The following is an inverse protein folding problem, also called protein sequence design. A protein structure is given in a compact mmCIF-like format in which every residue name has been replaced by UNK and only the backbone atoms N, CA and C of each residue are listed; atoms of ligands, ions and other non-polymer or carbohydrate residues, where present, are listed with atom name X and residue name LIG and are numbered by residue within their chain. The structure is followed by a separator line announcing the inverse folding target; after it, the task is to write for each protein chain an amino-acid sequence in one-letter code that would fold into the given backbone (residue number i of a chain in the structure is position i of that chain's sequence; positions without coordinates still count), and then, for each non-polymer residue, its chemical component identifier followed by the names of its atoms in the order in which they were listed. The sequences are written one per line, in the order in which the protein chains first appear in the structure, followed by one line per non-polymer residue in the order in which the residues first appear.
data_IF_021405858477
#
_entry.id   IF_021405858477
#
_cell.length_a   1.000
_cell.length_b   1.000
_cell.length_c   1.000
_cell.angle_alpha   90.00
_cell.angle_beta   90.00
_cell.angle_gamma   90.00
#
_symmetry.space_group_name_H-M   'P 1'
#
loop_
_entity.id
_entity.type
_entity.pdbx_description
1 polymer ?
#
# COMPACT_ATOMS: atom_id res chain seq x y z
N UNK A 1 22.18 15.63 -61.34
CA UNK A 1 22.37 15.45 -62.36
C UNK A 1 21.47 14.10 -62.53
N UNK A 2 20.01 13.79 -63.29
CA UNK A 2 18.97 14.91 -64.13
C UNK A 2 17.84 14.25 -63.72
N UNK A 3 16.75 15.14 -63.98
CA UNK A 3 15.88 16.09 -64.61
C UNK A 3 15.63 15.31 -65.69
N UNK A 4 14.20 14.73 -66.14
CA UNK A 4 13.40 15.49 -67.24
C UNK A 4 13.40 14.21 -68.15
N UNK A 5 12.09 13.93 -68.74
CA UNK A 5 10.72 14.42 -69.48
C UNK A 5 9.63 13.27 -69.85
N UNK A 6 8.84 13.72 -69.35
CA UNK A 6 7.12 14.48 -69.94
C UNK A 6 7.46 14.38 -71.67
N UNK A 7 6.67 13.68 -72.21
CA UNK A 7 5.27 14.19 -73.00
C UNK A 7 4.39 12.96 -73.58
N UNK A 8 3.08 13.23 -73.70
CA UNK A 8 2.60 13.34 -74.53
C UNK A 8 1.23 13.81 -74.49
N UNK A 9 0.79 15.05 -74.88
CA UNK A 9 -0.83 15.60 -74.76
C UNK A 9 -1.81 15.25 -75.88
N UNK A 10 -2.89 15.14 -75.00
CA UNK A 10 -4.68 15.74 -75.77
C UNK A 10 -5.56 14.92 -76.47
N UNK A 11 -6.80 15.39 -76.16
CA UNK A 11 -8.04 15.22 -76.89
C UNK A 11 -8.87 14.26 -76.15
N UNK A 12 -10.11 14.77 -76.46
CA UNK A 12 -11.06 15.85 -76.61
C UNK A 12 -11.95 15.83 -75.71
N UNK A 13 -11.93 17.64 -75.01
CA UNK A 13 -13.80 18.36 -74.52
C UNK A 13 -14.47 17.99 -75.21
N UNK A 14 -16.04 18.26 -74.59
CA UNK A 14 -17.13 18.16 -75.37
C UNK A 14 -18.08 17.02 -75.16
N UNK A 15 -19.31 17.52 -73.94
CA UNK A 15 -20.66 17.83 -73.54
C UNK A 15 -20.71 17.98 -72.69
N UNK A 16 -21.37 19.34 -72.04
CA UNK A 16 -22.40 19.25 -70.78
C UNK A 16 -23.65 19.36 -71.98
N UNK A 17 -24.96 19.05 -70.66
CA UNK A 17 -26.09 20.04 -70.86
C UNK A 17 -26.22 20.54 -69.01
N UNK A 18 -26.78 22.11 -69.07
CA UNK A 18 -27.00 22.52 -67.93
C UNK A 18 -28.43 21.93 -67.47
N UNK A 19 -28.67 21.83 -66.09
CA UNK A 19 -30.40 22.30 -65.63
C UNK A 19 -30.21 22.74 -64.17
N UNK A 20 -30.31 23.94 -64.52
CA UNK A 20 -30.92 25.28 -63.29
C UNK A 20 -30.99 24.91 -61.43
N UNK A 21 -29.96 26.00 -61.29
CA UNK A 21 -29.84 25.86 -59.70
C UNK A 21 -31.42 26.29 -59.29
N UNK A 22 -32.41 25.31 -58.28
CA UNK A 22 -33.43 25.93 -57.47
C UNK A 22 -32.43 26.19 -55.91
N UNK A 23 -32.66 27.49 -55.47
CA UNK A 23 -32.31 27.99 -54.52
C UNK A 23 -33.00 27.44 -53.03
N UNK A 24 -32.17 26.45 -52.11
CA UNK A 24 -33.07 26.63 -50.91
C UNK A 24 -31.79 26.85 -50.01
N UNK A 25 -31.90 28.16 -49.38
CA UNK A 25 -31.94 28.79 -48.50
C UNK A 25 -31.80 27.54 -46.62
N UNK A 26 -30.90 26.46 -47.07
CA UNK A 26 -30.70 25.32 -45.89
C UNK A 26 -30.56 26.77 -44.73
N UNK A 27 -31.10 26.38 -43.34
CA UNK A 27 -31.02 27.38 -42.39
C UNK A 27 -29.61 27.18 -41.86
N UNK A 28 -29.35 27.69 -41.34
CA UNK A 28 -27.73 28.11 -40.96
C UNK A 28 -27.96 27.53 -39.18
N UNK A 29 -28.56 26.52 -38.90
CA UNK A 29 -28.84 25.80 -37.82
C UNK A 29 -29.01 24.41 -37.76
N UNK A 30 -27.78 23.41 -37.83
CA UNK A 30 -28.14 22.66 -36.77
C UNK A 30 -26.63 21.37 -37.54
N UNK A 31 -25.19 22.13 -37.12
CA UNK A 31 -24.03 21.49 -36.82
C UNK A 31 -23.95 21.07 -35.26
N UNK A 32 -23.90 19.91 -35.59
CA UNK A 32 -23.97 19.17 -34.07
C UNK A 32 -22.36 19.79 -33.53
N UNK A 33 -23.23 20.56 -32.36
CA UNK A 33 -22.01 20.75 -31.68
C UNK A 33 -21.13 20.22 -31.17
N UNK A 34 -19.67 20.27 -31.46
CA UNK A 34 -18.55 19.49 -30.88
C UNK A 34 -18.94 18.76 -29.52
N UNK A 35 -19.53 17.92 -28.88
CA UNK A 35 -19.49 17.67 -27.90
C UNK A 35 -18.27 17.23 -27.27
N UNK A 36 -17.91 18.10 -26.20
CA UNK A 36 -16.16 18.22 -25.57
C UNK A 36 -16.39 16.91 -24.68
N UNK A 37 -15.65 16.10 -25.57
CA UNK A 37 -15.75 14.66 -24.37
C UNK A 37 -14.89 14.77 -23.38
N UNK A 38 -15.56 15.20 -22.34
CA UNK A 38 -15.34 15.11 -20.98
C UNK A 38 -13.93 14.14 -20.98
N UNK A 39 -12.66 14.93 -20.63
CA UNK A 39 -11.43 14.09 -20.14
C UNK A 39 -12.43 13.09 -19.16
N UNK A 40 -12.11 11.67 -19.26
CA UNK A 40 -12.25 10.50 -18.36
C UNK A 40 -11.21 11.00 -16.90
N UNK A 41 -11.94 10.87 -15.44
CA UNK A 41 -11.61 11.05 -14.60
C UNK A 41 -10.10 10.34 -13.82
N UNK A 42 -9.22 10.66 -13.76
CA UNK A 42 -8.10 9.60 -13.31
C UNK A 42 -7.90 9.23 -11.64
N UNK A 43 -9.24 9.27 -11.77
CA UNK A 43 -9.45 8.34 -10.65
C UNK A 43 -10.54 7.16 -10.76
N UNK A 44 -10.71 6.22 -9.71
CA UNK A 44 -12.04 5.24 -9.69
C UNK A 44 -13.32 6.00 -9.69
N UNK A 45 -13.70 5.63 -10.08
CA UNK A 45 -16.03 5.84 -10.46
C UNK A 45 -16.89 4.68 -9.48
N UNK A 46 -16.11 3.57 -9.20
CA UNK A 46 -16.91 2.62 -9.30
C UNK A 46 -16.73 2.10 -7.90
N UNK A 47 -18.13 1.92 -7.13
CA UNK A 47 -18.24 0.91 -6.03
C UNK A 47 -17.44 -0.39 -5.49
N UNK A 48 -17.67 -0.23 -4.46
CA UNK A 48 -16.99 -1.58 -4.17
C UNK A 48 -17.26 -2.82 -4.81
N UNK A 49 -18.52 -2.95 -4.60
CA UNK A 49 -19.46 -4.43 -5.37
C UNK A 49 -19.33 -4.17 -6.46
N UNK A 50 -19.29 -3.37 -7.22
CA UNK A 50 -19.20 -3.68 -8.78
C UNK A 50 -17.22 -3.83 -9.15
N UNK A 51 -16.18 -3.14 -8.61
CA UNK A 51 -15.05 -3.36 -8.40
C UNK A 51 -14.64 -5.01 -7.97
N UNK A 52 -15.33 -5.72 -6.68
CA UNK A 52 -15.38 -7.04 -6.17
C UNK A 52 -15.72 -7.91 -7.50
N UNK A 53 -16.76 -7.76 -8.10
CA UNK A 53 -17.39 -8.32 -9.41
C UNK A 53 -16.40 -8.82 -10.44
N UNK A 54 -15.71 -7.16 -10.85
CA UNK A 54 -15.05 -7.06 -11.44
C UNK A 54 -13.64 -8.11 -12.07
N UNK A 55 -13.34 -8.26 -10.66
CA UNK A 55 -11.70 -8.68 -9.99
C UNK A 55 -12.08 -10.37 -9.82
N UNK A 56 -13.66 -10.80 -9.17
CA UNK A 56 -13.66 -12.09 -9.35
C UNK A 56 -14.10 -12.55 -11.00
N UNK A 57 -14.07 -11.86 -12.06
CA UNK A 57 -14.39 -12.21 -13.42
C UNK A 57 -13.32 -12.20 -14.32
N UNK A 58 -11.78 -12.08 -13.32
CA UNK A 58 -10.63 -12.18 -14.02
C UNK A 58 -10.94 -13.59 -14.30
N UNK A 59 -10.18 -13.92 -15.56
CA UNK A 59 -9.56 -15.45 -15.73
C UNK A 59 -7.86 -15.47 -16.13
N UNK A 60 -7.40 -14.44 -15.76
CA UNK A 60 -5.90 -14.36 -15.49
C UNK A 60 -5.27 -14.57 -14.22
N UNK A 61 -4.23 -15.02 -13.81
CA UNK A 61 -3.98 -14.77 -12.82
C UNK A 61 -2.91 -13.07 -12.30
N UNK A 62 -2.60 -12.41 -11.14
CA UNK A 62 -1.98 -11.32 -10.77
C UNK A 62 -0.66 -11.99 -10.20
N UNK A 63 -0.12 -11.00 -10.25
CA UNK A 63 1.29 -10.52 -9.14
C UNK A 63 1.04 -9.43 -8.69
N UNK A 64 1.11 -9.84 -7.13
CA UNK A 64 1.27 -8.65 -6.17
C UNK A 64 2.67 -8.38 -5.94
N UNK A 65 3.27 -7.07 -5.49
CA UNK A 65 4.46 -6.75 -5.31
C UNK A 65 4.25 -4.79 -4.77
N UNK A 66 5.24 -5.49 -4.02
CA UNK A 66 5.79 -3.42 -3.68
C UNK A 66 7.13 -2.94 -4.23
N UNK A 67 7.04 -1.77 -4.54
CA UNK A 67 8.58 -1.01 -4.30
C UNK A 67 8.57 0.41 -3.50
N UNK A 68 9.69 0.52 -3.78
CA UNK A 68 10.05 2.10 -3.52
C UNK A 68 11.00 2.62 -3.94
N UNK A 69 11.35 4.40 -4.36
CA UNK A 69 12.58 4.30 -3.92
C UNK A 69 12.58 5.94 -3.36
N UNK A 70 13.63 6.40 -2.83
CA UNK A 70 13.76 7.67 -2.62
C UNK A 70 14.52 8.28 -3.59
N UNK A 71 14.21 9.41 -4.70
CA UNK A 71 14.75 9.96 -5.65
C UNK A 71 13.89 11.31 -5.83
N UNK A 72 14.87 12.83 -6.26
CA UNK A 72 13.74 13.50 -6.46
C UNK A 72 12.96 13.60 -7.60
N UNK A 73 11.54 14.20 -7.28
CA UNK A 73 10.59 13.68 -8.52
C UNK A 73 10.40 14.92 -8.38
N UNK A 74 10.22 15.52 -10.35
CA UNK A 74 9.85 17.05 -10.57
C UNK A 74 8.43 16.92 -11.44
N UNK A 75 7.74 17.62 -11.19
CA UNK A 75 6.34 17.77 -11.52
C UNK A 75 5.46 16.69 -11.31
N UNK A 76 5.46 16.39 -10.20
CA UNK A 76 4.92 15.11 -9.37
C UNK A 76 3.57 14.97 -9.56
N UNK A 77 2.98 15.88 -10.10
CA UNK A 77 1.28 15.94 -10.30
C UNK A 77 0.90 15.43 -11.66
N UNK A 78 2.19 15.88 -12.82
CA UNK A 78 2.05 15.48 -14.64
C UNK A 78 2.56 13.95 -14.33
N UNK A 79 3.66 14.08 -13.43
CA UNK A 79 3.96 12.23 -13.48
C UNK A 79 2.92 11.03 -12.88
N UNK A 80 2.34 11.61 -12.05
CA UNK A 80 1.00 10.81 -11.59
C UNK A 80 0.18 10.98 -12.61
N UNK A 81 -0.15 11.82 -12.78
CA UNK A 81 -1.50 11.87 -14.25
C UNK A 81 -0.89 10.92 -15.46
N UNK A 82 0.17 10.40 -15.92
CA UNK A 82 0.96 10.16 -16.59
C UNK A 82 0.70 8.67 -16.64
N UNK A 83 1.58 8.77 -15.18
CA UNK A 83 1.32 7.19 -14.37
C UNK A 83 -0.13 5.71 -14.80
N UNK A 84 -1.04 7.34 -14.09
CA UNK A 84 -2.40 6.63 -13.76
C UNK A 84 -3.03 6.00 -15.42
N UNK A 85 -2.82 7.11 -16.42
CA UNK A 85 -3.38 6.54 -17.24
C UNK A 85 -2.34 5.32 -18.35
N UNK A 86 -1.53 5.10 -18.09
CA UNK A 86 -0.21 4.02 -18.15
C UNK A 86 -0.88 2.63 -17.40
N UNK A 87 -0.93 2.96 -16.11
CA UNK A 87 -1.13 1.74 -15.49
C UNK A 87 -2.37 1.30 -15.30
N UNK A 88 -3.52 2.14 -15.42
CA UNK A 88 -4.67 1.79 -15.92
C UNK A 88 -4.87 1.35 -16.94
N UNK A 89 -4.64 1.44 -18.20
CA UNK A 89 -4.52 0.47 -19.29
C UNK A 89 -3.83 -0.61 -18.98
N UNK A 90 -2.48 -0.69 -18.19
CA UNK A 90 -2.10 -2.39 -17.93
C UNK A 90 -2.70 -3.10 -16.82
N UNK A 91 -4.25 -2.52 -16.40
CA UNK A 91 -4.94 -3.49 -15.80
C UNK A 91 -3.95 -3.26 -14.08
N UNK A 92 -3.38 -2.31 -13.97
CA UNK A 92 -2.53 -2.44 -12.11
C UNK A 92 -3.76 -1.89 -11.70
N UNK A 93 -3.82 -2.69 -10.65
CA UNK A 93 -4.58 -2.38 -9.23
C UNK A 93 -3.47 -2.02 -7.82
N UNK A 94 -4.14 -0.94 -7.11
CA UNK A 94 -2.81 -0.86 -6.17
C UNK A 94 -3.50 0.83 -5.53
N UNK A 95 -2.52 0.57 -4.46
CA UNK A 95 -2.01 2.18 -3.87
C UNK A 95 -0.69 2.79 -4.02
N UNK A 96 -0.68 3.73 -4.74
CA UNK A 96 0.64 4.34 -4.81
C UNK A 96 0.80 5.78 -4.53
N UNK A 97 1.49 6.27 -3.50
CA UNK A 97 1.81 7.17 -2.98
C UNK A 97 2.99 8.33 -3.89
N UNK A 98 3.12 8.78 -4.41
CA UNK A 98 4.54 9.97 -5.29
C UNK A 98 4.38 11.42 -4.32
N UNK A 99 5.65 11.37 -3.90
CA UNK A 99 6.30 12.80 -3.18
C UNK A 99 7.57 13.34 -4.15
N UNK A 100 8.06 14.65 -4.09
CA UNK A 100 8.76 15.07 -4.38
C UNK A 100 9.87 14.34 -3.78
N UNK A 101 10.05 13.56 -2.74
CA UNK A 101 11.42 12.76 -2.33
C UNK A 101 11.03 11.03 -3.16
N UNK A 102 9.92 10.86 -3.78
CA UNK A 102 10.62 9.78 -4.72
C UNK A 102 8.89 9.04 -4.39
N UNK A 103 8.94 7.39 -4.67
CA UNK A 103 7.81 6.74 -5.39
C UNK A 103 7.81 5.40 -3.92
N UNK A 104 6.63 5.47 -3.39
CA UNK A 104 5.99 4.16 -2.47
C UNK A 104 5.16 3.72 -2.96
N UNK A 105 5.08 2.55 -3.80
CA UNK A 105 3.91 1.51 -4.43
C UNK A 105 3.49 0.34 -3.50
N UNK A 106 2.67 -0.26 -3.37
CA UNK A 106 1.91 -1.62 -3.29
C UNK A 106 0.71 -1.77 -4.27
N UNK A 107 0.95 -3.03 -5.49
CA UNK A 107 0.36 -2.77 -6.57
C UNK A 107 0.04 -4.52 -6.56
N UNK A 108 -0.81 -5.07 -7.73
CA UNK A 108 -1.11 -5.87 -8.17
C UNK A 108 -1.39 -5.94 -9.61
N UNK A 109 -0.53 -6.53 -10.76
CA UNK A 109 -0.25 -6.56 -11.68
C UNK A 109 -0.70 -7.61 -12.79
N UNK A 110 -1.95 -7.65 -13.58
CA UNK A 110 -1.82 -8.92 -14.37
C UNK A 110 -0.18 -9.67 -14.65
N UNK A 111 -0.73 -10.89 -14.62
CA UNK A 111 0.92 -11.84 -14.93
C UNK A 111 1.39 -11.67 -15.70
N UNK A 112 0.54 -11.44 -17.05
CA UNK A 112 0.99 -11.31 -18.57
C UNK A 112 1.09 -10.31 -18.69
N UNK A 113 1.17 -9.06 -17.99
CA UNK A 113 1.52 -7.56 -17.99
C UNK A 113 2.49 -6.95 -17.08
N UNK A 114 3.44 -7.82 -16.40
CA UNK A 114 4.33 -8.01 -15.79
C UNK A 114 5.84 -7.22 -16.20
N UNK A 115 5.77 -7.61 -17.34
CA UNK A 115 7.20 -7.75 -18.55
C UNK A 115 6.71 -5.52 -18.98
N UNK A 116 6.25 -5.67 -19.59
CA UNK A 116 5.38 -4.76 -19.92
C UNK A 116 5.37 -3.39 -18.83
N UNK A 117 4.62 -3.41 -17.73
CA UNK A 117 4.91 -3.07 -16.44
C UNK A 117 6.66 -2.22 -16.23
N UNK A 118 7.28 -3.36 -15.98
CA UNK A 118 8.83 -2.98 -15.78
C UNK A 118 9.16 -2.09 -16.59
N UNK A 119 9.16 -2.64 -18.13
CA UNK A 119 9.53 -1.71 -18.94
C UNK A 119 8.94 -0.31 -18.87
N UNK A 120 7.71 -0.28 -18.44
CA UNK A 120 7.02 0.97 -18.35
C UNK A 120 7.73 2.11 -17.35
N UNK A 121 8.08 1.44 -16.41
CA UNK A 121 9.30 2.00 -15.46
C UNK A 121 10.43 1.95 -15.68
N UNK A 122 10.96 1.25 -16.28
CA UNK A 122 12.58 1.33 -16.78
C UNK A 122 12.81 2.32 -17.86
N UNK A 123 11.73 2.67 -18.73
CA UNK A 123 11.94 3.79 -19.29
C UNK A 123 12.07 5.25 -19.08
N UNK A 124 11.60 5.76 -17.57
CA UNK A 124 11.84 6.49 -16.93
C UNK A 124 13.32 6.39 -15.93
N UNK A 125 14.49 7.60 -16.07
CA UNK A 125 16.00 7.47 -15.57
C UNK A 125 15.74 7.15 -13.98
N UNK A 126 14.81 8.05 -13.13
CA UNK A 126 14.51 8.09 -12.00
C UNK A 126 13.89 6.42 -11.19
N UNK A 127 13.12 5.70 -12.20
CA UNK A 127 12.66 4.47 -12.00
C UNK A 127 12.76 2.89 -12.48
N UNK A 128 14.42 2.75 -13.06
CA UNK A 128 15.11 2.18 -13.46
C UNK A 128 15.79 1.41 -12.94
N UNK A 129 15.39 -0.09 -13.12
CA UNK A 129 16.09 -1.17 -12.35
C UNK A 129 14.98 -0.80 -10.97
N UNK A 130 14.00 -0.69 -11.20
CA UNK A 130 13.20 -0.73 -9.77
C UNK A 130 13.57 -2.31 -9.13
N UNK A 131 13.93 -2.18 -7.89
CA UNK A 131 13.59 -3.77 -7.40
C UNK A 131 12.33 -3.86 -6.69
N UNK A 132 11.42 -5.18 -7.36
CA UNK A 132 10.24 -5.71 -7.11
C UNK A 132 10.35 -6.23 -5.62
N UNK A 133 9.42 -6.07 -4.97
CA UNK A 133 9.16 -7.43 -3.41
C UNK A 133 7.82 -7.94 -4.37
N UNK A 134 8.32 -8.89 -4.58
CA UNK A 134 6.68 -10.14 -5.06
C UNK A 134 6.41 -10.49 -3.40
N UNK A 135 5.20 -10.70 -3.38
CA UNK A 135 4.43 -10.81 -1.91
C UNK A 135 4.61 -12.34 -1.66
N UNK A 136 4.87 -12.69 -1.08
CA UNK A 136 5.30 -13.98 -0.16
C UNK A 136 3.45 -14.95 -0.39
N UNK A 137 2.81 -14.27 -0.53
CA UNK A 137 0.94 -15.25 -0.84
C UNK A 137 0.29 -14.25 -1.40
N UNK A 138 -0.05 -14.76 -2.72
CA UNK A 138 -1.15 -14.04 -3.10
C UNK A 138 -2.65 -14.90 -3.50
N UNK A 139 -3.71 -14.09 -3.09
CA UNK A 139 -4.57 -14.54 -3.03
C UNK A 139 -5.90 -14.27 -4.29
N UNK A 140 -5.32 -13.18 -5.11
CA UNK A 140 -5.61 -12.24 -5.99
C UNK A 140 -7.09 -10.83 -5.23
N UNK A 141 -6.83 -10.90 -4.15
CA UNK A 141 -7.63 -10.52 -3.25
C UNK A 141 -7.05 -8.88 -2.30
N UNK A 142 -5.45 -8.38 -3.15
CA UNK A 142 -5.03 -7.74 -2.44
C UNK A 142 -5.48 -6.26 -3.02
N UNK A 143 -6.28 -6.08 -3.96
CA UNK A 143 -6.42 -4.53 -4.32
C UNK A 143 -7.76 -4.32 -5.30
N UNK A 144 -8.57 -4.05 -5.32
CA UNK A 144 -10.02 -3.47 -6.16
C UNK A 144 -9.77 -2.39 -7.17
N UNK A 145 -8.82 -1.50 -6.71
CA UNK A 145 -8.94 -0.36 -7.35
C UNK A 145 -7.20 0.40 -7.86
N UNK A 146 -6.80 1.18 -9.30
CA UNK A 146 -5.30 1.86 -8.89
C UNK A 146 -6.08 2.99 -8.20
N UNK A 147 -5.14 2.87 -7.35
CA UNK A 147 -5.81 4.51 -5.87
C UNK A 147 -3.99 4.91 -6.12
N UNK A 148 -3.66 5.53 -7.04
CA UNK A 148 -2.36 6.97 -7.13
C UNK A 148 -2.76 8.71 -7.02
N UNK A 149 -1.50 8.75 -5.77
CA UNK A 149 -2.35 9.60 -4.94
C UNK A 149 -0.68 10.69 -4.66
N UNK A 150 -0.70 11.87 -4.75
CA UNK A 150 0.52 12.78 -4.92
C UNK A 150 0.21 12.66 -3.25
N UNK A 151 1.07 12.87 -2.30
CA UNK A 151 1.55 13.18 -0.95
C UNK A 151 2.72 14.06 -0.48
N UNK A 152 2.79 14.84 0.40
CA UNK A 152 3.71 15.50 0.55
C UNK A 152 5.12 14.80 1.20
N UNK A 153 4.90 13.55 2.10
CA UNK A 153 5.96 12.44 1.66
C UNK A 153 5.41 10.87 1.30
N UNK A 154 5.87 9.95 0.98
CA UNK A 154 6.29 8.99 0.49
C UNK A 154 6.04 7.98 1.47
N UNK A 155 6.24 8.13 2.71
CA UNK A 155 6.04 8.04 4.19
C UNK A 155 6.22 8.91 4.83
N UNK A 156 5.02 9.19 5.84
CA UNK A 156 4.65 10.39 7.11
C UNK A 156 5.36 10.28 8.19
N UNK A 157 6.17 10.32 8.40
CA UNK A 157 7.21 10.46 9.26
C UNK A 157 7.04 11.94 9.87
N UNK A 158 6.70 13.11 10.11
CA UNK A 158 5.95 13.85 10.84
C UNK A 158 7.13 14.90 10.75
N UNK A 159 8.38 14.82 10.32
CA UNK A 159 9.73 15.39 10.47
C UNK A 159 9.75 16.09 9.34
N UNK A 160 10.43 17.45 9.32
CA UNK A 160 10.50 18.31 8.17
C UNK A 160 11.49 17.95 7.36
N UNK A 161 11.20 18.74 6.32
CA UNK A 161 11.85 17.97 4.94
C UNK A 161 13.76 18.26 5.11
N UNK A 162 14.02 18.98 5.66
CA UNK A 162 15.49 19.16 5.83
C UNK A 162 15.83 18.75 7.33
N UNK A 163 15.40 18.58 8.62
CA UNK A 163 15.66 18.21 9.74
C UNK A 163 16.71 17.03 9.88
N UNK A 164 16.84 16.02 8.81
CA UNK A 164 17.87 15.26 8.66
C UNK A 164 18.02 14.99 7.57
N UNK A 165 19.85 14.43 6.93
CA UNK A 165 20.15 13.84 5.69
C UNK A 165 19.33 12.28 5.88
N UNK A 166 18.25 12.13 4.92
CA UNK A 166 17.88 10.73 4.57
C UNK A 166 18.73 9.88 3.74
N UNK A 167 19.44 10.48 3.38
CA UNK A 167 20.75 9.99 2.38
C UNK A 167 21.56 8.62 2.91
N UNK A 168 21.68 9.34 4.69
CA UNK A 168 22.87 8.93 5.42
C UNK A 168 22.04 7.55 6.25
N UNK A 169 22.01 6.51 5.48
CA UNK A 169 21.01 5.35 6.30
C UNK A 169 21.98 4.49 6.52
N UNK A 170 21.10 3.46 7.11
CA UNK A 170 22.39 2.04 7.66
C UNK A 170 22.25 1.07 6.73
N UNK A 171 23.52 0.19 7.37
CA UNK A 171 24.15 -0.91 6.49
C UNK A 171 22.84 -1.76 6.28
N UNK A 172 22.84 -1.98 5.01
CA UNK A 172 21.81 -3.02 4.71
C UNK A 172 22.28 -4.39 4.84
N UNK A 173 21.80 -5.39 5.75
CA UNK A 173 22.16 -6.66 5.51
C UNK A 173 20.96 -7.47 5.09
N UNK A 174 21.93 -8.83 4.28
CA UNK A 174 21.18 -9.99 3.72
C UNK A 174 19.99 -10.66 5.00
N UNK A 175 19.46 -11.61 4.80
CA UNK A 175 18.35 -12.38 5.66
C UNK A 175 19.73 -13.30 6.44
N UNK A 176 21.00 -13.67 5.63
CA UNK A 176 21.86 -14.42 6.38
C UNK A 176 22.65 -13.42 7.14
N UNK A 177 23.04 -12.46 6.81
CA UNK A 177 23.83 -11.67 8.46
C UNK A 177 23.08 -11.05 9.05
N UNK A 178 21.66 -11.17 8.97
CA UNK A 178 20.41 -10.57 9.42
C UNK A 178 20.58 -11.46 10.97
N UNK A 179 20.25 -12.85 10.47
CA UNK A 179 20.51 -13.71 11.23
C UNK A 179 21.12 -13.98 12.36
N UNK A 180 22.68 -14.10 11.82
CA UNK A 180 23.66 -13.82 12.32
C UNK A 180 23.71 -12.87 13.59
N UNK A 181 23.48 -12.02 13.53
CA UNK A 181 23.71 -10.93 13.98
C UNK A 181 22.57 -10.89 15.29
N UNK A 182 21.29 -11.27 15.03
CA UNK A 182 19.98 -11.78 16.02
C UNK A 182 20.70 -12.58 16.94
N UNK A 183 21.56 -13.53 16.66
CA UNK A 183 22.42 -14.62 17.65
C UNK A 183 23.23 -13.59 18.63
N UNK A 184 23.92 -12.96 18.23
CA UNK A 184 24.52 -11.96 19.09
C UNK A 184 23.94 -11.03 20.41
N UNK A 185 23.75 -11.36 21.53
CA UNK A 185 23.52 -11.05 22.61
C UNK A 185 23.79 -8.99 22.68
N UNK A 186 24.69 -9.12 21.95
CA UNK A 186 24.99 -7.05 21.92
C UNK A 186 24.29 -6.47 21.33
N UNK A 187 23.75 -7.12 20.27
CA UNK A 187 22.45 -6.50 19.50
C UNK A 187 20.86 -6.21 19.53
N UNK A 188 21.14 -5.19 19.79
CA UNK A 188 19.79 -4.60 19.76
C UNK A 188 18.88 -4.40 18.37
N UNK A 189 17.54 -5.69 18.77
CA UNK A 189 17.01 -5.77 17.69
C UNK A 189 15.60 -4.93 17.61
N UNK A 190 15.04 -4.23 16.59
CA UNK A 190 14.23 -3.06 16.64
C UNK A 190 12.82 -3.22 15.60
N UNK A 191 11.75 -3.41 15.79
CA UNK A 191 10.59 -3.83 14.76
C UNK A 191 10.68 -1.74 14.82
N UNK A 192 10.40 -1.30 13.56
CA UNK A 192 10.08 -0.07 13.16
C UNK A 192 8.55 -0.40 12.04
N UNK A 193 7.95 -1.01 12.52
CA UNK A 193 6.48 -1.06 12.31
C UNK A 193 5.37 -0.71 13.74
N UNK A 194 4.45 0.24 13.37
CA UNK A 194 2.91 0.30 14.33
C UNK A 194 2.64 -1.00 14.98
N UNK A 195 2.58 -0.76 16.05
CA UNK A 195 2.13 -2.10 16.76
C UNK A 195 1.17 -2.97 16.67
N UNK A 196 0.17 -2.61 15.91
CA UNK A 196 -0.92 -4.02 15.02
C UNK A 196 -0.54 -4.52 14.38
N UNK A 197 1.14 -4.07 13.52
CA UNK A 197 2.07 -5.51 12.65
C UNK A 197 2.92 -6.08 13.46
N UNK A 198 3.80 -5.45 14.81
CA UNK A 198 4.02 -6.67 15.68
C UNK A 198 3.25 -7.30 16.57
N UNK A 199 2.16 -7.38 16.85
CA UNK A 199 1.32 -8.47 17.80
C UNK A 199 1.53 -9.75 16.35
N UNK A 200 1.00 -9.66 15.40
CA UNK A 200 0.69 -11.23 14.45
C UNK A 200 1.94 -11.75 14.12
N UNK A 201 3.63 -10.87 14.19
CA UNK A 201 4.67 -11.42 14.51
C UNK A 201 5.48 -10.49 14.13
N UNK A 202 6.97 -10.86 14.94
CA UNK A 202 8.19 -10.49 15.01
C UNK A 202 9.01 -11.41 14.73
N UNK A 203 10.66 -10.53 14.75
CA UNK A 203 12.14 -11.35 15.40
C UNK A 203 12.13 -11.44 16.59
N UNK A 204 12.94 -12.69 16.78
CA UNK A 204 12.67 -13.15 18.10
C UNK A 204 13.72 -11.88 18.55
N UNK A 205 13.26 -11.71 20.15
CA UNK A 205 13.92 -10.32 20.76
C UNK A 205 14.11 -9.33 20.65
N UNK A 206 12.96 -8.87 19.62
CA UNK A 206 12.94 -7.54 19.10
C UNK A 206 12.38 -6.92 20.06
N UNK A 207 12.67 -5.35 20.36
CA UNK A 207 12.22 -4.15 20.75
C UNK A 207 11.03 -3.97 20.05
N UNK A 208 9.80 -3.91 20.22
CA UNK A 208 8.08 -3.57 19.71
C UNK A 208 7.75 -2.31 20.15
N UNK A 209 8.39 -1.36 19.63
CA UNK A 209 7.37 0.33 20.17
C UNK A 209 6.02 -0.24 19.71
N UNK A 210 5.45 0.18 20.74
CA UNK A 210 3.84 0.63 20.90
C UNK A 210 3.70 2.31 20.39
N UNK A 211 3.78 2.04 18.79
CA UNK A 211 3.66 3.00 18.49
C UNK A 211 2.48 2.97 17.48
N UNK A 212 1.90 3.89 17.17
CA UNK A 212 -0.11 3.49 16.61
C UNK A 212 0.61 4.57 14.78
N UNK A 213 1.73 5.19 14.99
CA UNK A 213 2.13 6.11 13.87
C UNK A 213 3.88 5.84 14.00
N UNK A 214 4.47 5.62 12.40
CA UNK A 214 5.55 5.56 12.35
C UNK A 214 6.52 7.67 12.72
N UNK A 215 5.74 8.40 12.92
CA UNK A 215 6.03 9.65 13.59
C UNK A 215 6.15 9.62 14.75
N UNK A 216 4.98 9.22 15.49
CA UNK A 216 5.53 8.26 16.86
C UNK A 216 6.42 7.40 17.02
N UNK A 217 6.43 6.72 16.82
CA UNK A 217 7.99 5.20 16.67
C UNK A 217 8.98 6.20 16.24
N UNK A 218 9.42 7.34 15.36
CA UNK A 218 10.67 8.04 15.26
C UNK A 218 11.30 8.65 16.74
N UNK A 219 10.17 9.52 17.52
CA UNK A 219 10.74 9.58 19.15
C UNK A 219 10.36 8.87 20.02
N UNK A 220 9.74 7.47 20.43
CA UNK A 220 9.84 6.56 21.03
C UNK A 220 11.34 5.67 20.69
N UNK A 221 11.90 5.46 19.45
CA UNK A 221 13.10 5.04 19.44
C UNK A 221 14.39 5.35 19.92
N UNK A 222 14.31 6.98 20.09
CA UNK A 222 15.01 7.70 20.73
C UNK A 222 15.39 7.35 22.57
N UNK A 223 13.70 7.21 22.60
CA UNK A 223 13.62 6.73 24.26
C UNK A 223 14.55 5.78 24.42
N UNK A 224 13.83 4.70 23.75
CA UNK A 224 13.87 3.32 23.72
C UNK A 224 15.91 2.85 23.79
N UNK A 225 15.76 3.23 22.89
CA UNK A 225 17.62 3.40 22.60
C UNK A 225 18.84 4.38 23.29
N UNK A 226 17.93 5.56 24.49
CA UNK A 226 18.89 5.95 24.67
C UNK A 226 20.19 5.35 25.70
N UNK A 227 21.44 6.00 25.36
CA UNK A 227 22.59 5.19 26.74
C UNK A 227 22.71 4.03 25.74
N UNK A 228 21.86 3.93 24.30
CA UNK A 228 22.86 2.44 23.56
C UNK A 228 23.84 2.89 22.45
N UNK A 229 23.88 4.08 22.12
CA UNK A 229 24.54 5.04 20.69
C UNK A 229 25.83 4.34 20.21
N UNK A 230 26.69 3.40 21.04
CA UNK A 230 27.81 2.42 20.83
C UNK A 230 27.31 0.46 20.32
N UNK A 231 26.14 0.69 21.11
CA UNK A 231 25.60 -0.52 20.45
C UNK A 231 25.46 -1.22 19.14
N UNK A 232 24.96 -1.96 18.62
CA UNK A 232 25.47 -2.65 16.93
C UNK A 232 23.39 -2.79 17.70
N UNK A 233 22.34 -1.94 16.31
CA UNK A 233 21.25 -1.60 16.45
C UNK A 233 20.57 -2.67 14.84
N UNK A 234 19.84 -3.32 14.82
CA UNK A 234 19.17 -4.18 13.65
C UNK A 234 17.80 -3.44 13.62
N UNK A 235 17.39 -2.89 12.48
CA UNK A 235 16.07 -2.44 11.64
C UNK A 235 15.41 -3.68 11.39
N UNK A 236 14.14 -3.57 11.27
CA UNK A 236 13.06 -4.57 10.41
C UNK A 236 12.22 -3.32 10.09
N UNK A 237 11.70 -3.73 9.26
CA UNK A 237 9.80 -3.14 8.90
C UNK A 237 9.56 -4.09 7.58
N UNK A 238 7.86 -4.20 6.81
CA UNK A 238 7.45 -4.96 6.34
C UNK A 238 8.46 -5.13 4.93
N UNK A 239 8.98 -3.69 4.13
CA UNK A 239 9.59 -3.81 2.89
C UNK A 239 10.49 -2.86 3.02
N UNK A 240 10.88 -2.20 4.13
CA UNK A 240 12.27 -1.89 4.32
C UNK A 240 12.29 0.05 4.28
N UNK A 241 11.16 0.62 3.47
CA UNK A 241 11.01 1.94 3.70
C UNK A 241 11.29 2.97 4.48
N UNK A 242 10.23 2.02 5.77
CA UNK A 242 10.51 2.75 7.64
C UNK A 242 11.57 2.65 7.97
N UNK A 243 12.66 1.72 7.56
CA UNK A 243 14.30 1.56 7.90
C UNK A 243 15.06 2.57 7.23
N UNK A 244 14.72 2.87 6.02
CA UNK A 244 15.69 4.07 5.78
C UNK A 244 15.82 4.78 6.06
N UNK A 245 14.54 5.64 6.70
CA UNK A 245 14.18 7.10 7.85
C UNK A 245 14.91 6.51 8.82
N UNK A 246 14.23 5.67 9.61
CA UNK A 246 14.33 5.05 10.59
C UNK A 246 15.92 4.93 11.22
N UNK A 247 16.96 4.48 10.39
CA UNK A 247 17.81 4.20 10.21
C UNK A 247 18.90 5.65 9.89
N UNK A 248 18.67 6.72 9.02
CA UNK A 248 18.53 7.78 9.02
C UNK A 248 19.16 8.45 10.23
N UNK A 249 17.34 8.75 10.74
CA UNK A 249 17.51 9.27 11.81
C UNK A 249 17.94 9.20 12.85
N UNK A 250 18.61 7.74 13.34
CA UNK A 250 19.13 7.31 14.36
C UNK A 250 20.51 7.70 14.16
N UNK A 251 21.13 7.68 13.03
CA UNK A 251 22.73 7.98 13.05
C UNK A 251 22.83 9.75 13.02
N UNK A 252 21.89 10.34 12.50
CA UNK A 252 21.48 11.36 12.71
C UNK A 252 21.65 12.14 14.57
N UNK A 253 20.95 11.26 15.08
CA UNK A 253 21.38 11.22 16.59
C UNK A 253 22.32 10.58 17.49
N UNK A 254 23.84 10.38 16.16
CA UNK A 254 24.75 9.94 17.00
C UNK A 254 24.85 8.50 17.68
N UNK A 255 23.63 7.67 16.77
CA UNK A 255 24.10 5.74 17.07
C UNK A 255 24.72 5.38 15.83
N UNK A 256 25.80 5.19 16.26
CA UNK A 256 27.48 4.62 15.11
C UNK A 256 27.06 3.29 14.38
N UNK A 257 26.77 2.35 14.75
CA UNK A 257 26.14 1.04 14.39
C UNK A 257 24.89 0.92 13.93
N UNK A 258 24.35 1.05 13.40
CA UNK A 258 22.95 1.29 12.86
C UNK A 258 22.83 0.32 10.86
N UNK A 259 21.85 -0.69 11.58
CA UNK A 259 22.18 -1.97 10.04
C UNK A 259 20.13 -2.10 10.23
N UNK A 260 19.93 -2.32 8.66
CA UNK A 260 18.54 -2.84 8.36
C UNK A 260 18.67 -3.83 8.03
N UNK A 261 17.47 -4.74 7.77
CA UNK A 261 17.70 -5.63 7.11
C UNK A 261 16.73 -5.68 5.42
N UNK A 262 17.72 -5.86 4.31
CA UNK A 262 17.67 -5.17 3.25
C UNK A 262 16.33 -6.40 2.84
N UNK A 263 15.53 -4.87 2.07
CA UNK A 263 14.36 -5.08 1.53
C UNK A 263 13.24 -5.98 2.41
N UNK A 264 13.68 -5.89 3.59
CA UNK A 264 12.46 -6.30 4.57
C UNK A 264 11.88 -7.35 4.99
N UNK A 265 10.67 -7.52 5.94
CA UNK A 265 10.24 -9.13 6.27
C UNK A 265 10.30 -9.71 4.88
N UNK A 266 9.63 -8.98 3.95
CA UNK A 266 8.85 -10.09 2.46
C UNK A 266 10.35 -10.54 2.02
N UNK A 267 11.49 -9.65 2.13
CA UNK A 267 12.91 -10.47 1.28
C UNK A 267 13.27 -10.96 1.79
N UNK A 268 12.95 -10.65 3.37
CA UNK A 268 13.68 -12.12 3.97
C UNK A 268 13.06 -13.14 3.60
N UNK A 269 11.60 -13.34 4.04
CA UNK A 269 10.89 -14.74 3.71
C UNK A 269 11.36 -15.50 2.09
N UNK A 270 11.38 -14.83 1.00
CA UNK A 270 11.70 -15.01 0.18
C UNK A 270 13.74 -15.90 0.36
N UNK A 271 14.32 -15.03 0.54
CA UNK A 271 15.82 -15.33 0.80
C UNK A 271 16.11 -16.48 2.14
N UNK A 272 15.17 -16.92 3.22
CA UNK A 272 15.49 -17.60 3.82
C UNK A 272 15.02 -19.03 3.35
N UNK A 273 13.65 -19.13 2.39
CA UNK A 273 13.11 -19.94 1.29
C UNK A 273 13.94 -20.60 0.79
N UNK A 274 14.63 -19.64 -0.37
CA UNK A 274 15.36 -20.24 -1.37
C UNK A 274 16.93 -21.13 -0.45
N UNK A 275 17.06 -20.07 -0.10
CA UNK A 275 18.61 -20.52 0.71
C UNK A 275 18.56 -21.90 1.95
N UNK A 276 17.11 -22.52 2.18
CA UNK A 276 17.03 -23.43 3.09
C UNK A 276 17.55 -22.73 4.82
N UNK A 277 17.14 -21.81 5.28
CA UNK A 277 17.60 -20.68 6.07
C UNK A 277 16.76 -21.12 7.27
N UNK A 278 17.07 -21.13 8.43
CA UNK A 278 16.01 -20.95 9.82
C UNK A 278 15.19 -18.93 9.85
N UNK A 279 13.96 -19.49 9.86
CA UNK A 279 13.07 -18.49 10.37
C UNK A 279 14.05 -17.99 11.62
N UNK A 280 14.21 -16.43 11.65
CA UNK A 280 14.23 -16.10 13.64
C UNK A 280 12.65 -14.97 13.54
N UNK A 281 11.62 -15.56 12.29
CA UNK A 281 10.47 -14.28 12.50
C UNK A 281 9.77 -14.88 12.80
N UNK A 282 8.81 -14.92 13.80
CA UNK A 282 7.39 -15.56 14.59
C UNK A 282 6.22 -14.91 13.61
N UNK A 283 5.04 -15.88 13.08
CA UNK A 283 4.45 -15.50 13.14
C UNK A 283 4.38 -14.79 11.53
N UNK A 284 2.91 -13.81 11.54
CA UNK A 284 2.36 -13.48 10.04
C UNK A 284 2.72 -11.84 10.19
N UNK A 285 3.78 -11.50 8.91
CA UNK A 285 3.92 -10.00 8.38
C UNK A 285 2.59 -9.61 8.27
N UNK A 286 2.08 -8.29 8.69
CA UNK A 286 1.11 -7.28 8.39
C UNK A 286 1.49 -7.32 6.97
N UNK A 287 0.28 -6.91 5.98
CA UNK A 287 0.70 -6.34 4.37
C UNK A 287 -0.98 -5.13 4.50
N UNK A 288 -0.54 -4.38 3.58
CA UNK A 288 -1.20 -2.53 3.66
C UNK A 288 -2.25 -2.73 2.43
N UNK A 289 -3.03 -4.66 2.46
CA UNK A 289 -3.51 -4.65 1.08
C UNK A 289 -4.93 -5.05 1.38
N UNK A 290 -5.86 -6.13 0.87
CA UNK A 290 -7.01 -6.90 1.23
C UNK A 290 -6.83 -7.94 1.72
N UNK A 291 -5.62 -8.42 1.75
CA UNK A 291 -4.98 -9.83 2.66
C UNK A 291 -4.96 -9.60 4.28
N UNK A 292 -4.42 -8.66 4.47
CA UNK A 292 -3.67 -8.20 5.66
C UNK A 292 -2.83 -8.34 6.15
N UNK A 293 -2.51 -9.52 6.10
CA UNK A 293 -1.26 -10.66 6.63
C UNK A 293 -0.74 -11.69 5.36
N UNK A 294 0.84 -12.04 5.67
CA UNK A 294 0.80 -13.52 4.77
C UNK A 294 1.68 -13.96 5.99
N UNK A 295 1.81 -15.43 5.72
CA UNK A 295 2.39 -16.49 6.48
C UNK A 295 4.16 -16.03 6.20
N UNK A 296 4.80 -16.33 7.52
CA UNK A 296 6.47 -16.38 7.85
C UNK A 296 6.83 -17.32 8.52
N UNK A 297 5.94 -17.42 9.46
CA UNK A 297 6.16 -18.21 10.53
C UNK A 297 5.05 -18.92 11.02
N UNK A 298 4.78 -19.94 11.74
CA UNK A 298 3.68 -21.11 11.72
C UNK A 298 3.41 -20.68 13.56
N UNK A 299 3.83 -19.96 14.23
CA UNK A 299 3.29 -19.35 15.61
C UNK A 299 2.51 -18.38 15.92
N UNK A 300 1.74 -18.40 16.42
CA UNK A 300 0.53 -17.67 16.81
C UNK A 300 0.96 -16.77 17.63
N UNK A 301 1.22 -15.94 18.17
CA UNK A 301 1.83 -15.08 18.77
C UNK A 301 1.31 -13.70 19.47
N UNK A 302 -0.31 -13.80 18.66
CA UNK A 302 -0.83 -12.91 19.35
C UNK A 302 -2.30 -13.70 20.15
N UNK A 303 -3.18 -12.99 20.64
CA UNK A 303 -4.38 -13.20 21.31
C UNK A 303 -5.59 -12.36 20.77
N UNK A 304 -6.77 -12.66 20.28
CA UNK A 304 -8.13 -12.22 20.41
C UNK A 304 -8.22 -11.14 20.69
N UNK A 305 -8.58 -10.02 20.70
CA UNK A 305 -8.85 -8.90 21.45
C UNK A 305 -9.84 -8.76 22.35
N UNK A 306 -11.29 -9.82 22.08
CA UNK A 306 -12.41 -9.80 22.92
C UNK A 306 -12.38 -11.04 24.09
N UNK A 307 -11.43 -12.44 23.51
CA UNK A 307 -11.80 -13.84 24.16
C UNK A 307 -10.30 -13.94 24.86
N UNK A 308 -9.56 -13.25 24.34
CA UNK A 308 -7.78 -13.77 24.76
C UNK A 308 -7.13 -15.23 24.08
N UNK A 309 -8.18 -16.11 23.46
CA UNK A 309 -7.69 -17.39 22.92
C UNK A 309 -6.65 -17.03 21.85
N UNK A 310 -6.12 -17.72 21.34
CA UNK A 310 -4.79 -17.33 20.16
C UNK A 310 -5.61 -17.81 18.98
N UNK A 311 -5.07 -16.15 18.71
CA UNK A 311 -5.32 -15.60 17.16
C UNK A 311 -4.38 -14.83 16.74
N UNK A 312 -4.21 -14.59 15.26
CA UNK A 312 -3.56 -13.80 14.44
C UNK A 312 -4.58 -13.63 13.69
N UNK A 313 -5.84 -13.46 13.42
CA UNK A 313 -6.79 -13.09 12.45
C UNK A 313 -6.73 -11.94 12.46
N UNK A 314 -6.33 -10.70 11.61
CA UNK A 314 -6.60 -9.51 11.59
C UNK A 314 -7.66 -9.11 10.74
N UNK A 315 -8.80 -8.48 11.33
CA UNK A 315 -10.24 -7.92 10.55
C UNK A 315 -10.29 -6.74 10.64
N UNK A 316 -11.18 -5.96 9.73
CA UNK A 316 -11.65 -4.96 10.23
C UNK A 316 -13.18 -4.93 10.55
N UNK A 317 -13.84 -4.29 11.89
CA UNK A 317 -15.01 -4.41 12.03
C UNK A 317 -15.81 -4.37 10.92
N UNK A 318 -17.10 -5.12 11.00
CA UNK A 318 -17.96 -5.29 9.97
C UNK A 318 -18.93 -3.94 10.09
N UNK A 319 -19.09 -3.52 11.17
CA UNK A 319 -19.67 -2.08 10.77
C UNK A 319 -18.81 -1.22 10.17
N UNK A 320 -19.71 -0.29 8.95
CA UNK A 320 -19.11 0.22 8.05
C UNK A 320 -18.54 2.20 8.39
N UNK A 321 -19.13 1.81 9.60
CA UNK A 321 -18.59 3.40 10.61
C UNK A 321 -17.60 2.91 11.41
N UNK A 322 -17.11 2.37 11.62
CA UNK A 322 -16.06 1.62 12.88
C UNK A 322 -15.07 1.69 12.05
N UNK A 323 -14.78 0.74 11.19
CA UNK A 323 -13.41 0.70 10.48
C UNK A 323 -12.08 0.61 11.49
N UNK A 324 -12.28 0.09 12.58
CA UNK A 324 -11.23 -0.64 13.69
C UNK A 324 -10.54 -1.70 13.17
N UNK A 325 -9.46 -2.01 13.17
CA UNK A 325 -8.50 -3.37 12.72
C UNK A 325 -8.56 -3.65 13.97
N UNK A 326 -8.45 -4.82 14.32
CA UNK A 326 -8.18 -5.98 15.47
C UNK A 326 -8.05 -7.63 15.19
N UNK A 327 -7.74 -8.10 16.13
CA UNK A 327 -7.45 -9.65 16.42
C UNK A 327 -8.68 -9.79 16.48
N UNK A 328 -9.01 -10.77 16.09
CA UNK A 328 -10.65 -11.79 16.24
C UNK A 328 -10.41 -13.14 16.20
N UNK A 329 -10.97 -14.03 17.24
CA UNK A 329 -10.83 -15.75 16.41
C UNK A 329 -11.81 -15.72 15.84
N UNK A 330 -12.10 -17.02 14.97
CA UNK A 330 -13.37 -17.38 14.77
C UNK A 330 -14.93 -17.43 15.00
N UNK A 331 -14.54 -17.60 16.37
CA UNK A 331 -15.87 -17.86 17.59
C UNK A 331 -16.28 -16.67 17.70
N UNK A 332 -15.34 -15.77 18.31
CA UNK A 332 -15.95 -14.38 18.07
C UNK A 332 -15.88 -13.61 17.05
N UNK A 333 -15.83 -14.13 15.96
CA UNK A 333 -16.34 -13.47 14.42
C UNK A 333 -17.93 -14.15 14.46
N UNK A 334 -18.64 -14.95 14.92
CA UNK A 334 -19.47 -15.58 14.65
C UNK A 334 -20.77 -15.26 15.80
N UNK A 335 -19.66 -14.94 16.92
CA UNK A 335 -20.55 -14.35 18.19
C UNK A 335 -20.90 -12.71 17.94
N UNK A 336 -19.98 -11.76 17.42
CA UNK A 336 -20.03 -10.73 17.16
C UNK A 336 -20.49 -10.66 15.50
N UNK A 337 -20.52 -10.67 15.14
CA UNK A 337 -21.01 -10.56 13.56
C UNK A 337 -19.95 -9.96 12.80
N UNK A 338 -18.69 -10.65 13.22
CA UNK A 338 -17.42 -9.55 12.70
C UNK A 338 -16.77 -8.67 13.18
N UNK A 339 -17.97 -8.13 14.17
CA UNK A 339 -17.69 -6.48 15.07
C UNK A 339 -17.20 -6.58 15.97
N UNK A 340 -16.32 -5.58 16.35
CA UNK A 340 -15.48 -5.34 17.31
C UNK A 340 -16.08 -4.94 18.99
N UNK A 341 -17.43 -4.82 18.48
CA UNK A 341 -18.28 -5.01 20.05
C UNK A 341 -19.12 -5.33 19.26
N UNK A 342 -20.04 -5.29 20.66
CA UNK A 342 -21.98 -5.46 20.66
C UNK A 342 -22.76 -4.67 20.21
N UNK A 343 -21.93 -3.28 20.48
CA UNK A 343 -23.06 -2.29 19.76
C UNK A 343 -22.50 -1.97 18.20
N UNK A 344 -21.01 -2.26 17.81
CA UNK A 344 -21.39 -1.86 16.43
C UNK A 344 -21.80 -3.03 15.92
N UNK A 345 -22.19 -4.31 16.77
CA UNK A 345 -23.29 -5.44 15.87
C UNK A 345 -24.50 -4.48 15.93
N UNK A 346 -25.16 -4.05 16.76
CA UNK A 346 -26.73 -3.22 16.87
C UNK A 346 -26.58 -2.42 15.89
N UNK A 347 -25.58 -1.71 15.34
CA UNK A 347 -25.50 -0.64 14.62
C UNK A 347 -25.41 -1.45 12.78
N UNK A 348 -24.60 -2.72 12.85
CA UNK A 348 -24.94 -3.35 11.75
C UNK A 348 -26.15 -3.72 11.37
N UNK A 349 -26.97 -3.87 12.09
CA UNK A 349 -28.18 -4.49 11.55
C UNK A 349 -29.19 -3.60 11.25
N UNK A 350 -29.06 -2.25 11.96
CA UNK A 350 -29.86 -1.47 11.23
C UNK A 350 -29.99 -0.99 9.74
N UNK A 351 -31.29 -0.92 9.36
CA UNK A 351 -31.32 -0.38 8.07
C UNK A 351 -29.82 0.95 7.33
N UNK A 352 -29.49 0.37 5.98
CA UNK A 352 -28.77 1.33 5.33
C UNK A 352 -28.23 2.74 6.16
N UNK A 353 -30.15 3.25 5.52
CA UNK A 353 -30.24 4.44 5.72
C UNK A 353 -29.67 5.12 6.87
N UNK A 354 -30.37 4.38 8.45
CA UNK A 354 -30.43 5.31 9.12
C UNK A 354 -28.83 4.72 10.15
N UNK A 355 -28.54 3.33 9.72
CA UNK A 355 -26.35 3.83 9.42
C UNK A 355 -25.83 4.96 8.86
N UNK A 356 -26.51 5.42 7.35
CA UNK A 356 -25.33 6.61 6.89
C UNK A 356 -26.22 7.81 7.74
N UNK A 357 -27.08 8.07 8.83
CA UNK A 357 -27.74 8.94 9.34
C UNK A 357 -26.45 9.06 10.83
N UNK A 358 -26.62 8.00 11.17
CA UNK A 358 -25.79 8.06 12.23
C UNK A 358 -23.90 7.98 11.77
N UNK A 359 -23.81 7.89 10.84
CA UNK A 359 -22.72 8.28 10.16
C UNK A 359 -22.51 9.82 9.75
N UNK A 360 -23.76 10.68 9.22
CA UNK A 360 -23.69 11.62 9.41
C UNK A 360 -22.88 12.80 9.98
N UNK A 361 -21.99 13.58 9.22
CA UNK A 361 -21.78 14.83 10.33
C UNK A 361 -20.77 14.29 11.52
N UNK A 362 -20.62 12.86 11.41
CA UNK A 362 -18.85 12.32 11.95
C UNK A 362 -18.59 12.40 11.29
N UNK A 363 -16.89 12.96 11.78
CA UNK A 363 -15.40 13.27 10.80
C UNK A 363 -15.10 11.60 10.97
N UNK A 364 -14.90 11.45 9.50
CA UNK A 364 -14.10 9.91 9.68
C UNK A 364 -12.98 10.25 9.84
N UNK A 365 -12.45 10.26 11.15
CA UNK A 365 -11.12 10.05 11.53
C UNK A 365 -10.45 8.65 11.37
N UNK A 366 -9.91 8.62 10.19
CA UNK A 366 -9.19 7.70 9.68
C UNK A 366 -8.25 6.98 10.99
N UNK A 367 -8.23 5.67 11.68
CA UNK A 367 -8.04 4.11 11.23
C UNK A 367 -6.54 4.05 11.47
N UNK A 368 -6.25 4.79 12.65
CA UNK A 368 -5.03 4.20 13.11
C UNK A 368 -5.23 3.90 14.57
N UNK A 369 -4.77 2.81 15.31
CA UNK A 369 -5.37 2.34 16.77
C UNK A 369 -4.29 3.81 17.23
N UNK A 370 -5.30 4.28 18.64
CA UNK A 370 -4.73 5.25 19.06
C UNK A 370 -4.86 4.99 20.66
N UNK A 371 -3.42 4.20 21.21
CA UNK A 371 -2.89 4.05 22.77
C UNK A 371 -3.77 5.52 23.22
N UNK A 372 -3.35 6.79 22.83
CA UNK A 372 -4.10 8.07 23.33
C UNK A 372 -4.68 8.66 22.58
N UNK A 373 -6.13 8.56 22.17
CA UNK A 373 -6.94 9.56 22.66
C UNK A 373 -8.21 9.36 21.71
N UNK A 374 -9.03 8.78 20.98
CA UNK A 374 -9.98 8.30 20.29
C UNK A 374 -10.85 6.85 20.11
N UNK A 375 -9.80 5.87 20.82
CA UNK A 375 -10.36 4.31 20.95
C UNK A 375 -10.19 3.74 21.86
N UNK A 376 -11.07 2.65 22.66
CA UNK A 376 -10.90 1.93 23.37
C UNK A 376 -9.84 0.50 22.91
N UNK A 377 -8.84 0.56 23.58
CA UNK A 377 -8.36 -0.88 23.16
C UNK A 377 -9.86 -1.99 23.70
N UNK A 378 -9.55 -2.83 22.15
CA UNK A 378 -10.91 -4.16 22.49
C UNK A 378 -10.33 -4.84 23.48
N UNK A 379 -9.31 -5.44 23.59
CA UNK A 379 -8.54 -6.12 24.75
C UNK A 379 -8.68 -5.53 26.06
N UNK A 380 -9.04 -4.04 26.47
CA UNK A 380 -9.25 -3.48 27.53
C UNK A 380 -11.04 -3.68 27.83
N UNK A 381 -11.83 -3.65 26.78
CA UNK A 381 -12.85 -3.84 26.71
C UNK A 381 -13.43 -4.90 27.44
N UNK A 382 -12.74 -6.26 27.19
CA UNK A 382 -12.86 -7.32 27.36
C UNK A 382 -12.03 -7.79 28.89
N UNK A 383 -10.84 -7.48 28.87
CA UNK A 383 -9.90 -7.81 29.88
C UNK A 383 -10.70 -8.53 31.40
N UNK A 384 -11.98 -7.85 31.77
CA UNK A 384 -12.66 -8.67 32.52
C UNK A 384 -14.00 -9.50 32.69
N UNK A 385 -14.51 -8.85 31.13
CA UNK A 385 -15.71 -10.02 30.21
C UNK A 385 -14.88 -11.41 29.79
N UNK A 386 -15.12 -12.07 30.51
CA UNK A 386 -15.02 -13.57 29.55
C UNK A 386 -15.76 -13.84 28.72
N UNK A 387 -15.78 -13.62 27.32
CA UNK A 387 -17.03 -13.61 26.56
C UNK A 387 -17.96 -14.96 26.21
N UNK A 388 -16.49 -16.21 27.37
CA UNK A 388 -17.34 -17.32 26.86
C UNK A 388 -17.67 -18.22 28.76
N UNK A 389 -17.86 -17.18 29.45
CA UNK A 389 -18.52 -17.09 31.00
C UNK A 389 -19.48 -16.50 31.46
N UNK A 390 -20.76 -17.49 31.64
CA UNK A 390 -22.14 -16.90 31.45
C UNK A 390 -23.17 -17.05 29.96
N UNK A 391 -23.82 -17.56 30.01
CA UNK A 391 -24.71 -18.47 30.54
C UNK A 391 -24.94 -19.95 30.09
#
# INVERSE_FOLDING_TARGET
MDRDQCSILRNACQETPEFQSKGAMANREDLPKKTETKKRPLHNIYGKEILSKRLEAENFPRTTLSFYRYVILENVQELRNKLYTEWETLGVLGRIYLAREGINAQLSVPSHNLNFFRENLDSRKQFREMPFKIAVQDDHKSFLKLDLKVRKKIVSDGLDDDAFDVTNVGKHLSAEEFNLHLEDKNSIVVDVRNHYESEIGHFENAILPQSDTFREELGMLLELLNGKEDQKILMYCTGGIRCEKASAWLKHHGYKDVNQLHGGIISYAHEISQKGLESKFKGKNFVFDGRLQETIGNEIVSTCHQCGEKSDRHVNCANPGCHILFIQCESCSDKFEGCCTQECGIVLRLPKEKQKEIRKGKLNENRFFTKSRIRPKISELYRNQKPFETA
#
